data_IF_952111242071
#
_entry.id   IF_952111242071
#
_cell.length_a   1.000
_cell.length_b   1.000
_cell.length_c   1.000
_cell.angle_alpha   90.00
_cell.angle_beta   90.00
_cell.angle_gamma   90.00
#
_symmetry.space_group_name_H-M   'P 1'
#
loop_
_entity.id
_entity.type
_entity.pdbx_description
1 polymer ?
#
# COMPACT_ATOMS: atom_id res chain seq x y z
N UNK A 1 -6.92 -30.17 -12.04
CA UNK A 1 -5.45 -30.25 -11.13
C UNK A 1 -4.30 -29.68 -11.55
N UNK A 2 -4.63 -28.22 -11.88
CA UNK A 2 -3.00 -27.57 -12.76
C UNK A 2 -2.30 -27.07 -11.76
N UNK A 3 -1.31 -27.65 -11.38
CA UNK A 3 0.02 -26.52 -10.47
C UNK A 3 -0.40 -25.17 -10.19
N UNK A 4 -0.26 -25.17 -9.59
CA UNK A 4 -0.23 -23.57 -8.40
C UNK A 4 1.30 -23.64 -8.63
N UNK A 5 2.03 -24.13 -9.26
CA UNK A 5 3.59 -23.51 -9.45
C UNK A 5 4.58 -23.23 -10.43
N UNK A 6 3.60 -21.36 -10.91
CA UNK A 6 4.41 -21.10 -11.81
C UNK A 6 4.83 -19.51 -10.88
N UNK A 7 6.05 -19.92 -10.78
CA UNK A 7 7.13 -18.91 -10.71
C UNK A 7 6.82 -17.42 -9.54
N UNK A 8 7.26 -17.87 -8.62
CA UNK A 8 8.02 -16.74 -7.36
C UNK A 8 8.61 -15.77 -8.33
N UNK A 9 8.18 -15.07 -9.09
CA UNK A 9 8.82 -13.75 -10.07
C UNK A 9 9.30 -12.88 -8.64
N UNK A 10 10.68 -12.15 -8.26
CA UNK A 10 11.28 -11.55 -7.72
C UNK A 10 10.45 -9.73 -8.23
N UNK A 11 9.29 -9.82 -8.39
CA UNK A 11 9.08 -8.33 -8.66
C UNK A 11 8.66 -7.40 -7.84
N UNK A 12 9.63 -6.60 -8.12
CA UNK A 12 9.77 -5.75 -7.20
C UNK A 12 9.48 -4.46 -8.10
N UNK A 13 8.42 -3.69 -7.74
CA UNK A 13 8.05 -2.01 -7.91
C UNK A 13 8.34 -1.15 -7.28
N UNK A 14 8.52 -0.04 -8.13
CA UNK A 14 8.97 1.25 -7.77
C UNK A 14 8.34 2.25 -8.47
N UNK A 15 7.92 3.32 -7.34
CA UNK A 15 7.19 4.21 -7.57
C UNK A 15 8.57 5.70 -7.73
N UNK A 16 8.11 6.14 -8.18
CA UNK A 16 9.45 7.71 -8.18
C UNK A 16 8.75 8.82 -8.92
N UNK A 17 8.40 9.78 -8.16
CA UNK A 17 8.41 10.75 -8.69
C UNK A 17 8.47 12.15 -7.43
N UNK A 18 10.46 12.71 -8.42
CA UNK A 18 10.56 13.62 -7.69
C UNK A 18 10.21 14.94 -7.90
N UNK A 19 9.28 15.42 -7.69
CA UNK A 19 8.29 16.36 -7.62
C UNK A 19 6.97 16.12 -6.65
N UNK A 20 7.26 14.97 -6.48
CA UNK A 20 6.21 14.37 -5.14
C UNK A 20 6.38 14.80 -3.79
N UNK A 21 5.59 15.87 -3.16
CA UNK A 21 5.31 16.11 -1.62
C UNK A 21 4.72 15.46 -1.00
N UNK A 22 5.50 14.77 0.57
CA UNK A 22 4.82 14.30 1.63
C UNK A 22 3.71 15.49 1.74
N UNK A 23 2.55 14.85 2.24
CA UNK A 23 1.58 15.93 2.68
C UNK A 23 1.70 16.26 4.57
N UNK A 24 1.69 17.36 4.53
CA UNK A 24 2.04 17.74 6.09
C UNK A 24 0.54 17.64 7.18
N UNK A 25 -0.99 18.08 6.30
CA UNK A 25 -2.11 18.00 6.93
C UNK A 25 -2.37 16.84 7.26
N UNK A 26 -2.76 16.34 8.24
CA UNK A 26 -4.00 14.91 8.54
C UNK A 26 -5.33 15.13 8.35
N UNK A 27 -6.01 14.72 7.98
CA UNK A 27 -5.95 13.15 7.86
C UNK A 27 -5.83 12.15 6.85
N UNK A 28 -4.80 12.92 5.93
CA UNK A 28 -3.85 12.69 4.91
C UNK A 28 -4.60 11.91 3.81
N UNK A 29 -6.24 12.13 3.75
CA UNK A 29 -6.76 11.83 2.32
C UNK A 29 -6.32 11.66 1.16
N UNK A 30 -6.56 11.30 0.04
CA UNK A 30 -6.53 10.73 -1.59
C UNK A 30 -6.92 12.14 -1.57
N UNK A 31 -6.27 12.73 -2.97
CA UNK A 31 -6.59 14.15 -3.65
C UNK A 31 -7.73 13.58 -4.42
N UNK A 32 -8.12 12.70 -4.84
CA UNK A 32 -9.54 12.14 -5.57
C UNK A 32 -10.10 11.18 -4.67
N UNK A 33 -11.78 10.91 -5.54
CA UNK A 33 -12.16 9.83 -4.35
C UNK A 33 -12.28 8.36 -5.51
N UNK A 34 -11.21 7.42 -5.04
CA UNK A 34 -10.80 6.19 -5.27
C UNK A 34 -12.16 5.33 -5.34
N UNK A 35 -12.91 4.13 -5.94
CA UNK A 35 -13.42 3.66 -5.84
C UNK A 35 -13.96 2.64 -4.92
N UNK A 36 -12.60 2.27 -4.34
CA UNK A 36 -12.60 1.16 -3.04
C UNK A 36 -12.34 2.03 -1.81
N UNK A 37 -12.29 3.30 -2.26
CA UNK A 37 -12.45 4.61 -0.96
C UNK A 37 -13.27 4.53 -0.48
N UNK A 38 -13.66 4.26 0.80
CA UNK A 38 -14.97 4.00 1.29
C UNK A 38 -15.21 5.48 2.48
N UNK A 39 -14.32 6.31 2.87
CA UNK A 39 -14.68 7.34 3.56
C UNK A 39 -14.94 8.78 3.30
N UNK A 40 -14.99 8.96 1.92
CA UNK A 40 -15.38 10.13 1.04
C UNK A 40 -14.90 11.07 1.31
N UNK A 41 -14.08 11.38 2.26
CA UNK A 41 -13.07 12.81 2.35
C UNK A 41 -11.85 12.61 1.59
N UNK A 42 -12.01 14.36 0.63
CA UNK A 42 -10.58 14.34 -0.22
C UNK A 42 -8.97 15.64 0.99
N UNK A 43 -8.45 15.42 -0.16
CA UNK A 43 -7.21 16.27 0.38
C UNK A 43 -7.80 17.89 0.10
N UNK A 44 -7.39 18.72 0.97
CA UNK A 44 -7.53 20.10 0.57
C UNK A 44 -6.31 20.76 -0.04
N UNK A 45 -5.15 20.28 0.43
CA UNK A 45 -4.15 20.47 -0.70
C UNK A 45 -3.29 19.81 -1.69
N UNK A 46 -4.00 18.51 -2.01
CA UNK A 46 -3.81 17.07 -2.83
C UNK A 46 -2.63 16.30 -1.80
N UNK A 47 -2.80 15.07 -2.46
CA UNK A 47 -2.24 14.14 -1.60
C UNK A 47 -1.71 13.26 -2.80
N UNK A 48 -0.32 13.24 -4.07
CA UNK A 48 0.20 12.61 -5.04
C UNK A 48 0.85 11.52 -4.36
N UNK A 49 1.14 11.13 -3.02
CA UNK A 49 2.06 9.87 -2.58
C UNK A 49 0.77 9.29 -2.58
N UNK A 50 -0.69 9.33 -2.10
CA UNK A 50 -1.86 8.38 -1.80
C UNK A 50 -1.78 7.20 -3.12
N UNK A 51 -1.70 8.27 -4.30
CA UNK A 51 -2.11 7.50 -5.79
C UNK A 51 -0.50 6.61 -5.62
N UNK A 52 0.35 6.90 -5.46
CA UNK A 52 1.66 6.68 -5.77
C UNK A 52 1.61 5.12 -4.86
N UNK A 53 1.39 5.31 -3.61
CA UNK A 53 1.23 3.93 -2.77
C UNK A 53 -0.04 3.10 -3.77
N UNK A 54 -1.02 3.62 -4.10
CA UNK A 54 -2.13 3.03 -5.19
C UNK A 54 -1.32 2.35 -6.20
N UNK A 55 -0.59 2.58 -6.73
CA UNK A 55 0.11 2.31 -8.44
C UNK A 55 1.51 1.45 -7.61
N UNK A 56 2.19 1.10 -7.07
CA UNK A 56 3.05 0.73 -6.21
C UNK A 56 2.87 -1.09 -5.53
N UNK A 57 1.30 -0.75 -5.29
CA UNK A 57 0.55 -1.86 -4.84
C UNK A 57 0.18 -2.65 -6.34
N UNK A 58 -0.27 -1.75 -6.99
CA UNK A 58 -1.24 -2.98 -8.60
C UNK A 58 0.18 -3.08 -9.09
N UNK A 59 1.51 -2.50 -9.69
CA UNK A 59 2.72 -2.80 -10.18
C UNK A 59 3.57 -4.18 -9.56
N UNK A 60 3.13 -3.91 -8.18
CA UNK A 60 3.80 -5.66 -7.06
C UNK A 60 2.32 -6.39 -7.89
N UNK A 61 1.73 -6.61 -8.61
CA UNK A 61 0.28 -7.42 -9.04
C UNK A 61 -0.38 -7.70 -8.08
N UNK A 62 -0.56 -6.93 -6.90
CA UNK A 62 -1.79 -6.90 -5.60
C UNK A 62 -2.95 -6.46 -6.14
N UNK A 63 -3.95 -7.73 -6.57
CA UNK A 63 -5.62 -7.60 -6.88
C UNK A 63 -5.10 -6.99 -8.50
N UNK A 64 -5.09 -7.10 -9.24
CA UNK A 64 -4.73 -6.86 -10.40
C UNK A 64 -6.17 -6.41 -11.23
N UNK A 65 -7.31 -7.43 -10.99
CA UNK A 65 -8.62 -7.92 -11.17
C UNK A 65 -9.22 -6.77 -10.95
N UNK A 66 -9.23 -6.24 -9.68
CA UNK A 66 -9.88 -5.47 -9.49
C UNK A 66 -9.65 -3.88 -8.69
N UNK A 67 -8.48 -4.00 -10.06
CA UNK A 67 -7.85 -2.43 -9.57
C UNK A 67 -8.47 -1.32 -10.18
N UNK A 68 -9.24 -0.28 -9.80
CA UNK A 68 -10.04 0.89 -10.64
C UNK A 68 -11.98 0.24 -10.03
N UNK A 69 -11.96 -0.34 -9.11
CA UNK A 69 -13.18 -1.00 -8.44
C UNK A 69 -13.34 -0.89 -7.17
N UNK A 70 -14.27 -0.44 -6.60
CA UNK A 70 -14.87 -0.42 -5.26
C UNK A 70 -14.73 -1.29 -4.95
N UNK A 71 -14.29 -2.94 -5.14
CA UNK A 71 -14.21 -4.29 -5.10
C UNK A 71 -12.27 -4.51 -4.81
N UNK A 72 -11.49 -3.37 -5.16
CA UNK A 72 -10.27 -3.56 -4.88
C UNK A 72 -9.60 -3.90 -3.63
N UNK A 73 -9.05 -4.79 -3.62
CA UNK A 73 -8.82 -5.07 -2.18
C UNK A 73 -7.13 -5.78 -2.46
N UNK A 74 -5.61 -4.84 -2.17
CA UNK A 74 -4.50 -5.27 -2.48
C UNK A 74 -4.28 -6.10 -1.18
N UNK A 75 -4.55 -5.95 -0.26
CA UNK A 75 -3.60 -7.59 0.89
C UNK A 75 -4.99 -8.14 0.85
N UNK A 76 -6.05 -8.52 0.15
CA UNK A 76 -7.34 -9.71 0.11
C UNK A 76 -7.00 -10.69 0.01
N UNK A 77 -5.80 -11.08 -0.72
CA UNK A 77 -5.16 -12.61 -0.62
C UNK A 77 -5.02 -12.96 0.53
N UNK A 78 -3.89 -11.57 1.40
CA UNK A 78 -2.67 -12.27 2.28
C UNK A 78 -3.93 -12.07 4.00
N UNK A 79 -4.77 -11.23 3.98
CA UNK A 79 -5.59 -11.15 4.74
C UNK A 79 -7.31 -11.82 5.11
N UNK A 80 -7.89 -12.75 5.63
CA UNK A 80 -8.91 -13.03 5.29
C UNK A 80 -9.78 -12.77 6.71
N UNK A 81 -11.40 -12.25 6.22
CA UNK A 81 -11.88 -12.50 7.66
C UNK A 81 -11.39 -13.17 9.44
N UNK A 82 -11.77 -13.10 10.32
CA UNK A 82 -10.73 -13.18 11.09
C UNK A 82 -9.44 -13.28 11.11
N UNK A 83 -8.44 -12.93 10.89
CA UNK A 83 -7.13 -12.81 10.94
C UNK A 83 -7.05 -12.05 12.00
N UNK A 84 -5.80 -12.17 12.56
CA UNK A 84 -5.21 -11.29 13.66
C UNK A 84 -4.21 -10.12 12.62
N UNK A 85 -4.16 -9.28 12.49
CA UNK A 85 -3.24 -8.13 11.82
C UNK A 85 -2.48 -7.19 12.85
N UNK A 86 -1.37 -6.99 13.01
CA UNK A 86 -0.41 -6.21 13.47
C UNK A 86 0.01 -5.19 12.68
N UNK A 87 -0.58 -3.89 13.07
CA UNK A 87 -0.12 -2.78 12.09
C UNK A 87 1.17 -2.46 12.75
N UNK A 88 1.96 -2.59 12.51
CA UNK A 88 3.71 -1.86 12.80
C UNK A 88 3.40 -0.75 12.47
N UNK A 89 3.25 0.26 13.13
CA UNK A 89 3.84 1.97 12.66
C UNK A 89 5.53 1.59 13.02
N UNK A 90 6.03 2.43 12.09
CA UNK A 90 7.61 1.56 12.30
C UNK A 90 8.32 2.06 13.59
N UNK A 91 8.14 1.28 14.63
CA UNK A 91 9.17 1.37 15.97
C UNK A 91 10.55 1.14 15.61
N UNK A 92 11.27 2.88 15.55
CA UNK A 92 12.37 2.90 15.54
C UNK A 92 12.87 3.06 16.90
N UNK A 93 13.88 2.24 17.47
CA UNK A 93 14.62 2.47 18.74
C UNK A 93 15.63 3.08 18.37
N UNK A 94 16.80 4.11 18.84
CA UNK A 94 17.46 5.29 18.92
C UNK A 94 19.03 3.76 19.26
N UNK A 95 18.80 3.04 19.58
CA UNK A 95 20.02 2.39 19.96
C UNK A 95 19.52 0.73 19.14
N UNK A 96 21.04 0.93 18.55
CA UNK A 96 21.08 -0.49 17.48
C UNK A 96 22.41 -1.25 18.57
N UNK A 97 22.00 -2.47 19.34
CA UNK A 97 22.93 -3.16 20.15
C UNK A 97 23.31 -3.44 19.05
N UNK A 98 24.90 -3.73 18.85
CA UNK A 98 25.70 -4.19 18.58
C UNK A 98 26.33 -5.39 19.31
N UNK A 99 25.88 -6.65 19.22
CA UNK A 99 26.46 -7.65 20.13
C UNK A 99 28.03 -7.57 19.88
N UNK A 100 28.65 -7.57 20.89
CA UNK A 100 30.39 -7.51 21.34
C UNK A 100 30.09 -9.21 21.41
N UNK A 101 30.88 -9.73 20.27
CA UNK A 101 31.44 -11.04 20.53
C UNK A 101 32.77 -11.23 21.53
#
# INVERSE_FOLDING_TARGET
>A
MLSIAAFMLNNIAVEYDPDAVYPEDPPFNPQENYPEYRFGATSVKGNAVYDQVRRVLKNAGLDQANFGNDEWNPFGEFIKPGSKVVLKPNWVREINPVNSD
#
